data_IF_068183135351
#
_entry.id   IF_068183135351
#
_cell.length_a   1.000
_cell.length_b   1.000
_cell.length_c   1.000
_cell.angle_alpha   90.00
_cell.angle_beta   90.00
_cell.angle_gamma   90.00
#
_symmetry.space_group_name_H-M   'P 1'
#
loop_
_entity.id
_entity.type
_entity.pdbx_description
1 polymer ?
#
# COMPACT_ATOMS: atom_id res chain seq x y z
N UNK A 1 3.18 1.75 -22.63
CA UNK A 1 2.44 2.00 -20.85
C UNK A 1 1.19 2.55 -21.06
N UNK A 2 -0.34 2.91 -20.69
CA UNK A 2 -1.41 3.24 -21.24
C UNK A 2 -0.86 4.92 -20.21
N UNK A 3 -1.57 6.17 -20.79
CA UNK A 3 -1.08 7.28 -19.96
C UNK A 3 -1.54 7.23 -18.52
N UNK A 4 -1.98 8.69 -17.80
CA UNK A 4 -1.90 8.52 -16.13
C UNK A 4 -3.38 8.78 -16.46
N UNK A 5 -3.96 9.21 -17.64
CA UNK A 5 -5.60 9.19 -17.30
C UNK A 5 -6.47 7.94 -17.71
N UNK A 6 -5.77 7.65 -18.91
CA UNK A 6 -6.47 5.90 -18.59
C UNK A 6 -6.27 4.87 -17.25
N UNK A 7 -4.96 4.98 -16.79
CA UNK A 7 -4.38 4.67 -15.14
C UNK A 7 -5.23 5.03 -14.55
N UNK A 8 -5.48 6.09 -14.19
CA UNK A 8 -6.75 6.32 -13.00
C UNK A 8 -8.22 6.01 -13.02
N UNK A 9 -8.42 6.08 -14.69
CA UNK A 9 -9.42 5.57 -14.74
C UNK A 9 -9.64 3.61 -14.53
N UNK A 10 -8.67 3.11 -15.21
CA UNK A 10 -8.52 1.97 -14.46
C UNK A 10 -8.57 1.44 -13.12
N UNK A 11 -7.83 2.42 -12.13
CA UNK A 11 -7.75 2.56 -10.80
C UNK A 11 -9.24 2.46 -10.10
N UNK A 12 -9.78 3.58 -10.89
CA UNK A 12 -11.34 3.74 -10.04
C UNK A 12 -11.91 2.65 -10.45
N UNK A 13 -12.21 2.10 -11.58
CA UNK A 13 -12.75 0.84 -11.81
C UNK A 13 -12.45 -0.22 -10.79
N UNK A 14 -11.55 -0.26 -10.66
CA UNK A 14 -10.66 -1.35 -9.41
C UNK A 14 -11.68 -1.17 -7.80
N UNK A 15 -11.34 0.27 -7.84
CA UNK A 15 -11.77 0.67 -6.42
C UNK A 15 -13.08 0.63 -6.36
N UNK A 16 -13.92 0.90 -7.62
CA UNK A 16 -15.46 0.11 -7.48
C UNK A 16 -15.68 -0.89 -7.31
N UNK A 17 -14.98 -1.84 -7.59
CA UNK A 17 -15.38 -3.23 -7.83
C UNK A 17 -15.17 -3.19 -5.71
N UNK A 18 -14.55 -2.76 -5.27
CA UNK A 18 -14.45 -2.99 -3.83
C UNK A 18 -15.34 -2.93 -2.75
N UNK A 19 -15.75 -3.75 -2.08
CA UNK A 19 -17.01 -3.45 -0.85
C UNK A 19 -17.05 -2.23 -0.13
N UNK A 20 -17.69 -1.90 -0.10
CA UNK A 20 -18.49 -0.42 0.70
C UNK A 20 -17.32 -0.39 1.95
N UNK A 21 -17.92 -1.08 2.87
CA UNK A 21 -17.25 -1.63 4.60
C UNK A 21 -15.45 -1.11 4.02
N UNK A 22 -14.80 -1.19 2.97
CA UNK A 22 -13.38 -1.16 3.27
C UNK A 22 -13.22 0.58 3.05
N UNK A 23 -13.95 1.41 2.85
CA UNK A 23 -13.85 2.65 2.59
C UNK A 23 -13.93 3.44 4.09
N UNK A 24 -14.43 2.76 5.06
CA UNK A 24 -14.46 3.46 6.25
C UNK A 24 -13.63 3.95 6.60
N UNK A 25 -13.35 5.30 6.79
CA UNK A 25 -12.71 6.02 7.69
C UNK A 25 -10.99 5.73 6.83
N UNK A 26 -11.78 5.59 5.35
CA UNK A 26 -10.31 6.12 4.57
C UNK A 26 -10.50 7.51 3.94
N UNK A 27 -10.37 8.38 5.11
CA UNK A 27 -10.57 10.19 4.73
C UNK A 27 -10.08 10.49 3.64
N UNK A 28 -8.66 10.00 3.19
CA UNK A 28 -7.88 10.41 1.70
C UNK A 28 -7.90 9.96 0.30
N UNK A 29 -9.02 8.87 0.76
CA UNK A 29 -9.13 7.83 -0.29
C UNK A 29 -8.21 7.34 -0.96
N UNK A 30 -8.20 6.80 -2.57
CA UNK A 30 -7.26 6.39 -3.33
C UNK A 30 -6.79 7.57 -3.93
N UNK A 31 -5.46 7.90 -4.27
CA UNK A 31 -4.94 8.94 -4.82
C UNK A 31 -4.12 8.19 -5.71
N UNK A 32 -3.84 8.83 -7.10
CA UNK A 32 -2.97 8.29 -8.34
C UNK A 32 -1.86 9.25 -8.43
N UNK A 33 -0.33 9.09 -8.26
CA UNK A 33 0.30 10.27 -8.10
C UNK A 33 1.66 9.83 -9.57
N UNK A 34 1.44 10.66 -10.48
CA UNK A 34 2.28 10.89 -11.38
C UNK A 34 4.11 10.23 -11.69
N UNK A 35 4.89 10.41 -10.55
CA UNK A 35 5.72 10.38 -10.06
C UNK A 35 6.04 8.79 -9.62
N UNK A 36 7.58 8.19 -9.64
CA UNK A 36 7.80 7.21 -8.81
C UNK A 36 8.35 7.65 -7.48
N UNK A 37 8.02 6.41 -7.30
CA UNK A 37 8.49 6.53 -5.98
C UNK A 37 9.90 5.38 -5.18
N UNK A 38 11.16 5.26 -5.16
CA UNK A 38 12.01 4.26 -5.09
C UNK A 38 12.18 4.00 -3.41
N UNK A 39 11.99 2.34 -3.26
CA UNK A 39 12.31 1.82 -1.81
C UNK A 39 13.22 2.45 -1.61
N UNK A 40 13.69 2.52 -0.35
CA UNK A 40 14.98 2.97 0.84
C UNK A 40 15.77 1.58 0.49
N UNK A 41 15.41 0.69 0.25
CA UNK A 41 16.58 -0.65 -0.35
C UNK A 41 17.28 -0.91 -1.10
N UNK A 42 16.42 0.33 -2.55
CA UNK A 42 16.83 0.19 -3.62
C UNK A 42 18.41 0.52 -3.85
N UNK A 43 18.72 0.31 -5.07
CA UNK A 43 20.25 0.41 -5.62
C UNK A 43 20.70 0.45 -7.12
N UNK A 44 21.57 1.19 -7.10
CA UNK A 44 21.38 1.93 -8.68
C UNK A 44 21.35 0.74 -9.63
N UNK A 45 22.09 -0.17 -9.45
CA UNK A 45 22.07 -1.59 -10.17
C UNK A 45 20.98 -2.19 -10.98
N UNK A 46 19.95 -2.18 -9.88
CA UNK A 46 18.63 -2.97 -9.90
C UNK A 46 17.41 -2.14 -9.10
N UNK A 47 16.84 -1.21 -9.77
CA UNK A 47 16.05 -0.51 -9.22
C UNK A 47 14.64 -0.80 -8.62
N UNK A 48 14.90 -0.73 -7.20
CA UNK A 48 13.22 -0.97 -6.59
C UNK A 48 12.16 -0.37 -6.10
N UNK A 49 11.30 -0.63 -7.41
CA UNK A 49 9.80 1.40 -7.22
C UNK A 49 8.96 0.74 -6.08
N UNK A 50 8.15 1.23 -5.52
CA UNK A 50 7.11 1.93 -4.60
C UNK A 50 5.86 1.89 -5.25
N UNK A 51 4.86 0.65 -5.63
CA UNK A 51 3.99 0.53 -6.58
C UNK A 51 2.47 1.34 -6.00
N UNK A 52 2.90 1.17 -4.22
CA UNK A 52 1.90 2.32 -3.75
C UNK A 52 1.79 2.03 -2.11
N UNK A 53 1.44 2.66 -1.63
CA UNK A 53 0.92 2.76 0.00
C UNK A 53 -0.06 3.55 0.68
N UNK A 54 0.09 2.61 2.23
CA UNK A 54 -0.91 3.55 2.91
C UNK A 54 -0.54 3.63 3.54
N UNK A 55 -1.23 4.92 4.29
CA UNK A 55 -0.38 6.06 5.21
C UNK A 55 -1.67 6.99 5.86
N UNK A 56 -1.42 6.93 6.93
CA UNK A 56 -1.90 7.32 8.60
C UNK A 56 -1.54 8.30 8.79
N UNK A 57 -1.93 9.69 8.74
CA UNK A 57 -1.60 10.61 9.62
C UNK A 57 -2.40 11.81 10.09
N UNK A 58 -1.72 13.03 10.70
CA UNK A 58 -2.67 13.46 11.49
C UNK A 58 -3.47 14.86 10.74
N UNK A 59 -2.80 15.26 9.57
CA UNK A 59 -3.83 16.17 8.56
C UNK A 59 -4.46 15.36 7.65
N UNK A 60 -4.22 14.29 7.26
CA UNK A 60 -4.50 13.87 5.26
C UNK A 60 -5.75 12.63 6.11
N UNK A 61 -5.56 12.03 7.58
CA UNK A 61 -6.16 11.05 8.08
C UNK A 61 -5.45 9.83 7.09
N UNK A 62 -6.64 8.71 6.98
CA UNK A 62 -5.84 7.60 5.84
C UNK A 62 -5.86 7.80 4.71
N UNK A 63 -4.93 6.96 4.12
CA UNK A 63 -5.37 7.34 2.57
C UNK A 63 -4.00 6.15 1.89
N UNK A 64 -4.48 5.78 0.57
CA UNK A 64 -4.31 4.99 -0.15
C UNK A 64 -3.14 5.92 -1.57
N UNK A 65 -1.97 5.84 -1.66
CA UNK A 65 -0.97 6.27 -2.55
C UNK A 65 -0.74 5.43 -3.89
N UNK A 66 -1.10 5.28 -5.03
CA UNK A 66 -0.40 4.45 -6.24
C UNK A 66 0.20 5.46 -6.97
N UNK A 67 1.39 4.80 -7.50
CA UNK A 67 2.63 5.88 -7.95
C UNK A 67 2.56 5.31 -9.48
N UNK A 68 1.94 6.09 -10.62
CA UNK A 68 1.85 5.70 -11.59
C UNK A 68 3.86 5.58 -12.72
N UNK A 69 4.03 6.30 -12.01
CA UNK A 69 5.29 6.94 -12.92
C UNK A 69 6.40 5.09 -11.93
N UNK A 70 5.65 4.23 -11.05
CA UNK A 70 6.38 3.17 -10.47
C UNK A 70 6.08 2.15 -11.11
N UNK A 71 4.52 2.20 -11.76
CA UNK A 71 3.87 0.93 -12.88
C UNK A 71 4.53 0.90 -14.07
N UNK A 72 5.07 2.43 -14.69
CA UNK A 72 5.50 2.66 -15.93
C UNK A 72 6.67 1.86 -15.68
N UNK A 73 8.05 2.44 -14.95
CA UNK A 73 8.91 1.65 -14.69
C UNK A 73 9.12 0.80 -14.34
N UNK A 74 7.79 -0.57 -13.90
CA UNK A 74 8.27 -1.55 -13.39
C UNK A 74 7.51 -2.41 -14.66
N UNK A 75 6.48 -2.30 -15.15
CA UNK A 75 5.00 -2.57 -15.52
C UNK A 75 4.60 -2.33 -17.35
N UNK A 76 6.04 -1.03 -17.69
CA UNK A 76 5.37 -0.94 -18.87
C UNK A 76 5.51 -1.46 -19.86
N UNK A 77 5.68 -2.84 -20.00
CA UNK A 77 5.79 -3.17 -21.22
C UNK A 77 4.78 -4.53 -21.15
N UNK A 78 4.05 -4.47 -19.86
CA UNK A 78 2.68 -5.45 -19.68
C UNK A 78 1.57 -5.07 -20.45
N UNK A 79 0.77 -6.04 -21.08
CA UNK A 79 -0.67 -5.62 -22.07
C UNK A 79 -1.39 -5.03 -20.75
N UNK A 80 -2.20 -4.15 -21.35
CA UNK A 80 -3.26 -4.05 -20.42
C UNK A 80 -4.25 -4.94 -19.40
N UNK A 81 -4.75 -5.97 -19.39
CA UNK A 81 -5.40 -6.94 -18.84
C UNK A 81 -4.12 -7.49 -17.95
N UNK A 82 -2.39 -7.59 -18.26
CA UNK A 82 -1.91 -7.94 -17.18
C UNK A 82 -1.56 -6.58 -15.93
N UNK A 83 -1.26 -5.36 -16.68
CA UNK A 83 -0.93 -4.02 -16.19
C UNK A 83 -1.95 -4.24 -15.01
N UNK A 84 -4.11 -4.17 -15.35
CA UNK A 84 -4.91 -4.00 -14.61
C UNK A 84 -5.12 -4.81 -13.27
N UNK A 85 -4.13 -6.37 -13.88
CA UNK A 85 -3.99 -7.36 -12.54
C UNK A 85 -2.62 -6.98 -11.46
N UNK A 86 -1.86 -6.20 -11.65
CA UNK A 86 -1.06 -5.81 -11.23
C UNK A 86 -1.27 -4.56 -10.04
N UNK A 87 -2.05 -3.71 -11.14
CA UNK A 87 -2.74 -2.62 -10.36
C UNK A 87 -3.41 -3.13 -9.03
N UNK A 88 -4.52 -3.95 -9.42
CA UNK A 88 -5.37 -4.62 -8.38
C UNK A 88 -4.99 -5.36 -7.66
N UNK A 89 -3.75 -6.00 -7.94
CA UNK A 89 -2.83 -6.83 -6.57
C UNK A 89 -2.20 -5.79 -5.38
N UNK A 90 -1.80 -4.39 -6.02
CA UNK A 90 -1.16 -3.42 -5.30
C UNK A 90 -2.66 -2.74 -4.52
N UNK A 91 -3.37 -2.29 -5.00
CA UNK A 91 -4.51 -1.62 -4.70
C UNK A 91 -5.26 -2.37 -3.44
N UNK A 92 -5.40 -3.15 -3.92
CA UNK A 92 -6.08 -4.39 -2.64
C UNK A 92 -5.05 -4.74 -1.40
N UNK A 93 -3.84 -4.99 -1.61
CA UNK A 93 -2.82 -5.14 -0.69
C UNK A 93 -2.79 -3.66 0.37
N UNK A 94 -3.17 -2.54 -0.70
CA UNK A 94 -3.03 -1.39 0.75
C UNK A 94 -4.36 -1.22 1.15
N UNK A 95 -5.48 -2.04 0.77
CA UNK A 95 -6.60 -1.57 1.80
C UNK A 95 -6.28 -2.96 2.67
N UNK A 96 -5.82 -3.93 2.55
CA UNK A 96 -5.59 -5.01 3.57
C UNK A 96 -5.00 -4.37 4.59
N UNK A 97 -3.76 -3.73 4.02
CA UNK A 97 -3.30 -2.94 5.60
C UNK A 97 -4.53 -1.62 6.10
N UNK A 98 -4.96 -1.38 5.23
CA UNK A 98 -5.91 -0.17 5.92
C UNK A 98 -6.85 -1.14 7.00
N UNK A 99 -7.75 -2.08 6.87
CA UNK A 99 -8.22 -2.87 7.02
C UNK A 99 -7.99 -3.25 8.76
N UNK A 100 -6.66 -4.13 8.32
CA UNK A 100 -6.12 -4.20 9.72
C UNK A 100 -6.01 -3.31 10.93
N UNK A 101 -5.25 -1.80 9.98
CA UNK A 101 -5.45 -0.60 10.64
C UNK A 101 -6.87 -0.42 11.54
N UNK A 102 -7.67 -0.53 10.94
CA UNK A 102 -9.07 -0.46 11.94
C UNK A 102 -9.34 -1.42 12.46
N UNK A 103 -9.06 -2.65 12.08
CA UNK A 103 -9.69 -4.20 12.69
C UNK A 103 -9.02 -4.37 13.77
N UNK A 104 -7.79 -4.22 13.47
CA UNK A 104 -7.31 -5.08 14.10
C UNK A 104 -6.09 -4.15 15.34
N UNK A 105 -6.89 -2.37 15.43
CA UNK A 105 -5.52 -1.44 16.43
C UNK A 105 -5.86 -1.97 17.61
N UNK A 106 -6.73 -3.05 18.32
CA UNK A 106 -6.33 -3.40 19.87
C UNK A 106 -5.79 -5.02 19.68
N UNK A 107 -6.23 -5.97 18.20
CA UNK A 107 -5.60 -6.85 18.09
C UNK A 107 -3.78 -7.04 17.65
N UNK A 108 -3.87 -5.97 17.29
CA UNK A 108 -2.69 -5.72 16.73
C UNK A 108 -1.66 -5.03 17.82
N UNK A 109 -2.12 -3.97 18.87
CA UNK A 109 -1.86 -4.01 20.26
C UNK A 109 -1.25 -5.46 20.74
N UNK A 110 -2.09 -6.18 21.20
CA UNK A 110 -1.28 -7.60 21.87
C UNK A 110 -0.61 -7.91 20.95
N UNK A 111 -0.92 -8.39 19.66
CA UNK A 111 -0.40 -8.84 18.81
C UNK A 111 1.51 -8.68 18.94
N UNK A 112 1.89 -7.00 18.97
CA UNK A 112 2.69 -6.31 18.89
C UNK A 112 3.24 -6.58 20.63
N UNK A 113 2.19 -6.34 21.46
CA UNK A 113 3.05 -6.60 22.69
C UNK A 113 3.56 -8.00 23.01
N UNK A 114 3.14 -9.83 22.45
CA UNK A 114 3.31 -10.77 22.38
C UNK A 114 4.88 -10.74 21.57
N UNK A 115 5.22 -10.18 20.27
CA UNK A 115 5.94 -10.09 19.49
C UNK A 115 6.94 -9.75 20.33
N UNK A 116 7.00 -8.81 21.09
CA UNK A 116 8.15 -7.65 22.00
C UNK A 116 8.27 -8.60 22.86
N UNK A 117 7.17 -9.23 23.67
CA UNK A 117 7.25 -9.95 24.43
C UNK A 117 8.34 -11.27 24.30
N UNK A 118 8.21 -12.13 23.48
CA UNK A 118 9.18 -12.62 22.62
C UNK A 118 9.91 -12.59 22.42
N UNK A 119 10.46 -11.31 21.64
CA UNK A 119 11.39 -11.08 21.05
C UNK A 119 12.81 -10.57 22.77
N UNK A 120 12.04 -9.79 23.77
CA UNK A 120 13.11 -9.93 25.11
C UNK A 120 13.08 -10.94 25.83
N UNK A 121 12.25 -12.11 25.87
CA UNK A 121 12.79 -13.39 26.52
C UNK A 121 13.92 -13.99 25.50
N UNK A 122 13.67 -14.18 24.38
CA UNK A 122 14.76 -14.64 23.52
C UNK A 122 15.71 -13.87 23.74
N UNK A 123 15.88 -12.74 23.88
CA UNK A 123 17.76 -11.58 23.72
C UNK A 123 17.61 -11.52 25.54
N UNK A 124 16.64 -11.42 26.24
CA UNK A 124 17.08 -10.97 27.68
C UNK A 124 17.11 -9.51 27.43
N UNK A 125 16.76 -8.77 26.84
CA UNK A 125 16.82 -7.27 27.11
C UNK A 125 16.09 -6.47 27.70
N UNK A 126 14.55 -7.22 27.82
CA UNK A 126 13.46 -6.14 28.37
C UNK A 126 13.05 -6.65 29.75
N UNK A 127 14.20 -7.21 30.50
CA UNK A 127 14.23 -7.44 31.93
C UNK A 127 15.47 -6.58 32.57
N UNK A 128 15.96 -5.96 32.25
CA UNK A 128 17.33 -5.32 32.67
C UNK A 128 16.53 -4.03 33.25
#
# INVERSE_FOLDING_TARGET
MIDIDEFTEMADEIVNTLPQEFFRELNGGVLVLEGFKLHPDSVPASPLYVMGEYTHNHMMGRYVSVYYGSFARTYGWLDRDELREQLRRTIVHEFRHHLESLSGRRELEIEDAVQLADYKNRYKIGEQ
#
